data_IF_916410888590
#
_entry.id   IF_916410888590
#
_cell.length_a   1.000
_cell.length_b   1.000
_cell.length_c   1.000
_cell.angle_alpha   90.00
_cell.angle_beta   90.00
_cell.angle_gamma   90.00
#
_symmetry.space_group_name_H-M   'P 1'
#
loop_
_entity.id
_entity.type
_entity.pdbx_description
1 polymer ?
#
# COMPACT_ATOMS: atom_id res chain seq x y z
N UNK A 1 14.99 10.77 1.41
CA UNK A 1 14.83 9.97 2.49
C UNK A 1 14.11 8.65 2.66
N UNK A 2 14.77 7.84 2.71
CA UNK A 2 14.43 6.01 2.66
C UNK A 2 12.52 5.92 2.27
N UNK A 3 11.78 6.23 3.61
CA UNK A 3 10.49 6.89 3.55
C UNK A 3 9.81 7.41 2.75
N UNK A 4 10.31 8.17 1.55
CA UNK A 4 10.04 9.39 0.63
C UNK A 4 10.11 8.15 -0.39
N UNK A 5 11.38 7.54 -0.14
CA UNK A 5 11.26 6.59 -1.84
C UNK A 5 10.54 5.35 -1.29
N UNK A 6 10.44 4.79 -0.56
CA UNK A 6 9.65 4.02 -0.08
C UNK A 6 7.72 3.86 -0.46
N UNK A 7 7.59 5.62 0.11
CA UNK A 7 5.71 5.51 -0.84
C UNK A 7 6.03 5.95 -2.10
N UNK A 8 7.03 6.68 -2.62
CA UNK A 8 6.82 7.29 -4.19
C UNK A 8 6.72 5.76 -5.04
N UNK A 9 7.32 4.95 -4.31
CA UNK A 9 6.93 3.35 -4.95
C UNK A 9 5.75 2.43 -4.96
N UNK A 10 5.26 2.47 -3.75
CA UNK A 10 3.99 2.36 -3.43
C UNK A 10 2.64 2.93 -3.99
N UNK A 11 2.88 4.04 -4.24
CA UNK A 11 2.27 5.40 -4.55
C UNK A 11 1.99 6.17 -5.85
N UNK A 12 2.84 6.43 -6.27
CA UNK A 12 2.70 7.40 -7.67
C UNK A 12 1.91 6.21 -9.00
N UNK A 13 1.86 4.87 -8.94
CA UNK A 13 1.03 4.34 -9.80
C UNK A 13 0.88 2.75 -9.44
N UNK A 14 0.82 2.52 -7.75
CA UNK A 14 -0.41 1.32 -7.53
C UNK A 14 -1.28 1.09 -7.80
N UNK A 15 -1.82 -0.39 -7.37
CA UNK A 15 -3.08 -0.85 -8.16
C UNK A 15 -4.33 0.13 -7.56
N UNK A 16 -4.43 0.86 -6.81
CA UNK A 16 -5.41 1.72 -5.66
C UNK A 16 -5.45 2.73 -6.17
N UNK A 17 -4.59 3.32 -7.56
CA UNK A 17 -4.54 4.51 -8.23
C UNK A 17 -4.09 5.71 -7.17
N UNK A 18 -3.85 6.75 -7.63
CA UNK A 18 -3.40 8.27 -7.00
C UNK A 18 -3.64 8.69 -5.29
N UNK A 19 -2.75 9.12 -4.95
CA UNK A 19 -2.92 9.31 -3.52
C UNK A 19 -2.89 10.38 -3.29
N UNK A 20 -3.94 11.00 -1.90
CA UNK A 20 -3.91 12.66 -1.78
C UNK A 20 -2.70 13.03 -0.61
N UNK A 21 -3.10 12.31 0.37
CA UNK A 21 -1.83 12.37 1.62
C UNK A 21 -1.64 11.23 2.24
N UNK A 22 -0.60 11.29 3.01
CA UNK A 22 -0.09 9.86 3.91
C UNK A 22 -0.02 10.51 4.78
N UNK A 23 0.02 9.85 6.06
CA UNK A 23 0.98 10.02 7.31
C UNK A 23 1.69 8.82 7.57
N UNK A 24 2.64 8.69 8.25
CA UNK A 24 3.65 7.63 8.72
C UNK A 24 4.43 7.75 9.94
N UNK A 25 4.93 6.73 10.67
CA UNK A 25 5.40 6.30 12.31
C UNK A 25 6.06 5.07 12.53
N UNK A 26 7.02 6.06 12.80
CA UNK A 26 8.34 4.28 12.88
C UNK A 26 7.94 4.12 14.36
N UNK A 27 7.63 2.80 14.53
CA UNK A 27 7.39 2.48 16.02
C UNK A 27 8.39 0.95 16.56
N UNK A 28 9.08 0.68 17.73
CA UNK A 28 9.37 -0.61 18.20
C UNK A 28 8.73 -1.32 19.02
N UNK A 29 8.93 -2.25 17.74
CA UNK A 29 7.62 -3.92 17.85
C UNK A 29 8.36 -4.37 19.38
N UNK A 30 7.63 -5.40 19.58
CA UNK A 30 7.97 -6.60 21.09
C UNK A 30 9.87 -7.40 20.79
N UNK A 31 10.64 -6.82 20.07
CA UNK A 31 11.58 -7.92 19.52
C UNK A 31 12.93 -6.77 19.48
N UNK A 32 12.54 -5.36 19.51
CA UNK A 32 14.03 -4.44 19.14
C UNK A 32 14.30 -4.00 17.59
N UNK A 33 13.19 -4.81 16.86
CA UNK A 33 12.90 -4.21 15.35
C UNK A 33 12.04 -3.00 15.04
N UNK A 34 12.52 -2.14 14.20
CA UNK A 34 11.43 -0.79 13.50
C UNK A 34 10.57 -1.58 13.21
N UNK A 35 9.29 -1.10 13.16
CA UNK A 35 8.02 -1.20 11.99
C UNK A 35 7.71 0.14 11.45
N UNK A 36 7.08 -0.08 10.40
CA UNK A 36 6.58 1.68 9.72
C UNK A 36 4.83 1.42 9.88
N UNK A 37 4.40 2.20 10.58
CA UNK A 37 2.46 2.15 9.95
C UNK A 37 2.27 3.39 9.49
N UNK A 38 1.58 3.08 8.06
CA UNK A 38 1.42 3.93 7.65
C UNK A 38 -0.13 4.18 6.93
N UNK A 39 -0.83 5.18 6.80
CA UNK A 39 -2.30 5.82 6.75
C UNK A 39 -1.89 6.77 5.62
N UNK A 40 -3.17 6.32 4.34
CA UNK A 40 -3.12 6.43 3.48
C UNK A 40 -4.24 7.08 3.20
N UNK A 41 -4.28 8.20 2.03
CA UNK A 41 -5.67 8.59 1.24
C UNK A 41 -5.70 8.78 0.05
N UNK A 42 -6.45 7.68 -1.03
CA UNK A 42 -6.65 7.53 -2.06
C UNK A 42 -7.08 8.75 -2.60
N UNK A 43 -7.19 9.43 -3.78
CA UNK A 43 -7.81 10.42 -4.68
C UNK A 43 -8.93 9.65 -4.94
N UNK A 44 -9.52 8.69 -4.46
CA UNK A 44 -11.18 8.54 -5.32
C UNK A 44 -12.05 7.94 -4.26
N UNK A 45 -13.11 8.40 -4.63
CA UNK A 45 -14.56 8.15 -3.77
C UNK A 45 -14.82 6.58 -3.32
N UNK A 46 -13.95 5.32 -4.08
CA UNK A 46 -14.25 4.48 -3.69
C UNK A 46 -14.41 3.53 -2.35
N UNK A 47 -15.66 3.28 -2.08
CA UNK A 47 -16.11 2.41 -0.43
C UNK A 47 -15.46 1.14 -0.59
N UNK A 48 -15.16 0.70 0.43
CA UNK A 48 -14.99 -0.50 0.96
C UNK A 48 -15.62 -1.66 0.75
N UNK A 49 -17.00 -1.20 0.33
CA UNK A 49 -17.85 -2.48 -0.55
C UNK A 49 -17.46 -2.37 -2.00
N UNK A 50 -17.50 -1.07 -2.44
CA UNK A 50 -16.77 -1.26 -4.20
C UNK A 50 -15.71 -2.07 -3.99
N UNK A 51 -14.58 -1.37 -3.86
CA UNK A 51 -13.49 -2.64 -3.65
C UNK A 51 -13.94 -3.56 -3.66
N UNK A 52 -14.73 -4.11 -2.32
CA UNK A 52 -14.74 -5.54 -2.35
C UNK A 52 -15.58 -6.12 -3.39
N UNK A 53 -15.99 -5.63 -4.17
CA UNK A 53 -16.87 -5.72 -5.78
C UNK A 53 -15.73 -6.09 -6.39
N UNK A 54 -14.82 -4.59 -6.76
CA UNK A 54 -13.66 -4.84 -8.04
C UNK A 54 -12.47 -5.81 -7.76
N UNK A 55 -12.53 -6.85 -6.69
CA UNK A 55 -11.83 -7.75 -6.24
C UNK A 55 -12.60 -8.85 -7.01
N UNK A 56 -13.26 -8.76 -7.11
CA UNK A 56 -13.77 -10.28 -7.98
C UNK A 56 -13.95 -10.07 -9.71
N UNK A 57 -13.24 -8.87 -9.86
CA UNK A 57 -12.76 -8.33 -11.63
C UNK A 57 -11.42 -8.86 -11.70
N UNK A 58 -11.28 -10.22 -12.69
CA UNK A 58 -10.06 -11.02 -12.41
C UNK A 58 -8.87 -10.30 -12.70
N UNK A 59 -8.87 -8.84 -13.81
CA UNK A 59 -7.82 -7.88 -14.39
C UNK A 59 -7.44 -7.43 -12.66
N UNK A 60 -8.32 -6.42 -12.34
CA UNK A 60 -8.20 -6.10 -11.38
C UNK A 60 -7.16 -6.63 -9.92
N UNK A 61 -7.56 -7.74 -9.47
CA UNK A 61 -7.41 -8.66 -8.86
C UNK A 61 -5.90 -9.15 -9.01
N UNK A 62 -5.90 -9.68 -10.11
CA UNK A 62 -4.55 -9.87 -10.60
C UNK A 62 -3.33 -8.94 -10.62
N UNK A 63 -3.98 -7.52 -11.27
CA UNK A 63 -3.01 -6.43 -10.88
C UNK A 63 -2.79 -6.12 -9.28
N UNK A 64 -3.53 -6.17 -8.61
CA UNK A 64 -3.53 -5.88 -7.00
C UNK A 64 -2.52 -7.18 -6.31
N UNK A 65 -2.66 -8.47 -7.20
CA UNK A 65 -1.28 -9.28 -6.57
C UNK A 65 -0.36 -9.04 -7.29
N UNK A 66 0.02 -8.47 -7.98
CA UNK A 66 1.36 -8.47 -8.73
C UNK A 66 2.17 -6.97 -7.65
N UNK A 67 0.87 -6.11 -7.71
CA UNK A 67 1.30 -4.91 -6.56
C UNK A 67 1.85 -5.58 -5.44
N UNK A 68 1.26 -6.21 -4.88
CA UNK A 68 1.71 -7.14 -3.04
C UNK A 68 2.95 -8.04 -3.25
N UNK A 69 3.03 -8.29 -4.21
CA UNK A 69 4.42 -9.30 -5.07
C UNK A 69 5.21 -8.28 -5.25
N UNK A 70 5.39 -7.17 -5.44
CA UNK A 70 5.96 -6.26 -5.73
C UNK A 70 6.58 -5.83 -4.47
N UNK A 71 5.76 -5.50 -3.54
CA UNK A 71 5.94 -4.74 -2.09
C UNK A 71 6.40 -5.33 -1.13
N UNK A 72 5.92 -7.04 -0.75
CA UNK A 72 5.99 -7.39 0.24
C UNK A 72 7.44 -7.98 -0.01
N UNK A 73 8.03 -7.87 0.72
CA UNK A 73 9.40 -8.25 0.33
C UNK A 73 9.78 -9.04 2.01
N UNK A 74 10.25 -10.54 2.09
CA UNK A 74 10.74 -11.10 3.22
C UNK A 74 12.19 -11.50 3.23
N UNK A 75 12.89 -10.15 3.85
CA UNK A 75 14.69 -10.70 3.42
C UNK A 75 15.10 -12.01 4.57
N UNK A 76 15.32 -13.34 3.59
CA UNK A 76 15.90 -14.12 4.61
C UNK A 76 17.34 -14.23 5.93
#
# INVERSE_FOLDING_TARGET
MLISSILKCMVEKGVLGPIKVYFGTVENQGRGSLHLHVLMWLDHDLIPSQLKESVKNEEFRNGLLGYLEDIIKQDL
#
